data_IF_841981786420
#
_entry.id   IF_841981786420
#
_cell.length_a   1.000
_cell.length_b   1.000
_cell.length_c   1.000
_cell.angle_alpha   90.00
_cell.angle_beta   90.00
_cell.angle_gamma   90.00
#
_symmetry.space_group_name_H-M   'P 1'
#
loop_
_entity.id
_entity.type
_entity.pdbx_description
1 polymer ?
#
# COMPACT_ATOMS: atom_id res chain seq x y z
N UNK A 1 -19.74 33.47 7.68
CA UNK A 1 -19.04 32.52 8.13
C UNK A 1 -17.43 32.71 8.07
N UNK A 2 -16.88 33.20 8.44
CA UNK A 2 -15.16 32.69 8.51
C UNK A 2 -14.97 31.46 8.67
N UNK A 3 -14.32 30.71 7.25
CA UNK A 3 -13.70 29.41 7.96
C UNK A 3 -12.05 30.03 8.32
N UNK A 4 -11.45 29.16 9.21
CA UNK A 4 -9.81 29.93 9.78
C UNK A 4 -9.57 28.06 9.40
N UNK A 5 -8.33 28.53 8.63
CA UNK A 5 -7.79 27.80 7.45
C UNK A 5 -7.32 26.50 8.91
N UNK A 6 -7.76 25.36 9.08
CA UNK A 6 -6.53 23.96 10.32
C UNK A 6 -5.45 24.33 9.81
N UNK A 7 -4.43 24.36 10.56
CA UNK A 7 -2.71 24.26 10.40
C UNK A 7 -2.66 22.83 10.09
N UNK A 8 -2.62 22.20 9.17
CA UNK A 8 -1.92 21.21 8.47
C UNK A 8 -0.63 20.94 8.98
N UNK A 9 -0.11 19.72 9.86
CA UNK A 9 1.17 20.06 10.30
C UNK A 9 1.91 19.60 8.50
N UNK A 10 3.08 20.28 8.18
CA UNK A 10 3.38 20.21 6.76
C UNK A 10 3.73 18.85 6.07
N UNK A 11 3.26 17.89 6.77
CA UNK A 11 4.24 16.47 6.36
C UNK A 11 2.74 15.52 5.86
N UNK A 12 1.56 15.61 6.08
CA UNK A 12 0.78 15.25 5.69
C UNK A 12 -0.17 14.97 4.50
N UNK A 13 0.17 13.81 3.89
CA UNK A 13 -0.69 13.41 2.10
C UNK A 13 -2.00 13.50 2.86
N UNK A 14 -3.30 13.83 2.65
CA UNK A 14 -4.91 13.80 2.97
C UNK A 14 -5.85 13.27 1.23
N UNK A 15 -5.51 12.18 1.18
CA UNK A 15 -6.46 11.26 0.25
C UNK A 15 -7.65 11.57 0.38
N UNK A 16 -8.82 12.40 -0.16
CA UNK A 16 -10.15 12.91 -0.20
C UNK A 16 -10.90 12.31 -1.10
N UNK A 17 -11.68 11.74 -1.14
CA UNK A 17 -12.68 11.26 -2.30
C UNK A 17 -14.33 11.37 -1.57
N UNK A 18 -14.88 12.50 -1.59
CA UNK A 18 -16.11 12.32 -2.30
C UNK A 18 -16.62 14.06 -2.27
N UNK A 19 -17.65 13.90 -3.06
CA UNK A 19 -18.48 15.32 -3.59
C UNK A 19 -19.91 15.02 -3.33
N UNK A 20 -20.27 16.33 -2.60
CA UNK A 20 -22.02 16.51 -2.10
C UNK A 20 -22.75 16.73 -3.31
N UNK A 21 -23.84 16.83 -2.90
CA UNK A 21 -25.10 17.33 -3.59
C UNK A 21 -25.33 18.60 -3.34
N UNK A 22 -25.18 19.08 -2.75
CA UNK A 22 -25.14 20.76 -1.85
C UNK A 22 -23.88 21.81 -2.39
N UNK A 23 -22.82 21.21 -2.76
CA UNK A 23 -21.20 21.47 -3.33
C UNK A 23 -20.44 21.61 -1.81
N UNK A 24 -20.86 20.56 -0.65
CA UNK A 24 -20.03 21.04 0.27
C UNK A 24 -19.59 19.45 1.45
N UNK A 25 -18.45 18.80 1.44
CA UNK A 25 -18.37 17.98 2.59
C UNK A 25 -17.04 17.71 2.78
N UNK A 26 -16.38 18.07 4.11
CA UNK A 26 -14.89 17.87 4.31
C UNK A 26 -15.22 16.49 5.34
N UNK A 27 -14.24 15.07 4.60
CA UNK A 27 -14.17 14.26 5.55
C UNK A 27 -12.74 13.75 5.29
N UNK A 28 -11.88 13.25 6.87
CA UNK A 28 -11.04 12.54 6.03
C UNK A 28 -10.94 10.65 6.10
N UNK A 29 -10.55 10.62 5.17
CA UNK A 29 -10.69 8.96 4.63
C UNK A 29 -9.46 8.60 4.71
N UNK A 30 -8.18 8.98 4.79
CA UNK A 30 -7.24 8.51 4.66
C UNK A 30 -5.95 9.79 5.48
N UNK A 31 -5.17 9.89 6.53
CA UNK A 31 -4.26 10.43 6.81
C UNK A 31 -2.81 9.83 6.62
N UNK A 32 -1.97 9.99 6.18
CA UNK A 32 -0.50 9.98 6.08
C UNK A 32 0.62 10.68 6.68
N UNK A 33 1.34 10.41 7.96
CA UNK A 33 2.46 11.07 7.80
C UNK A 33 3.45 10.52 6.65
N UNK A 34 4.10 11.85 6.25
CA UNK A 34 4.98 11.80 5.52
C UNK A 34 6.54 11.74 6.12
N UNK A 35 6.84 11.51 7.41
CA UNK A 35 7.99 11.65 8.16
C UNK A 35 8.32 9.97 8.55
N UNK A 36 7.15 9.55 9.18
CA UNK A 36 7.18 8.09 9.90
C UNK A 36 6.80 7.16 8.71
N UNK A 37 5.79 7.33 7.93
CA UNK A 37 4.78 6.27 7.09
C UNK A 37 3.88 5.82 7.62
N UNK A 38 3.30 6.69 8.59
CA UNK A 38 2.54 5.93 9.90
C UNK A 38 0.79 6.65 9.11
N UNK A 39 -0.02 5.55 8.84
CA UNK A 39 -1.19 5.69 8.40
C UNK A 39 -2.55 4.83 9.59
N UNK A 40 -3.34 6.76 9.01
CA UNK A 40 -4.71 6.36 10.13
C UNK A 40 -6.24 6.30 9.16
N UNK A 41 -6.67 5.84 10.02
CA UNK A 41 -7.76 5.23 8.98
C UNK A 41 -9.27 6.12 10.46
N UNK A 42 -9.94 6.34 9.51
CA UNK A 42 -11.05 6.61 10.37
C UNK A 42 -12.46 4.96 11.04
N UNK A 43 -12.13 4.50 10.06
CA UNK A 43 -13.24 3.26 10.43
C UNK A 43 -13.05 1.89 9.37
N UNK A 44 -12.68 0.51 9.77
CA UNK A 44 -12.36 -0.88 8.63
C UNK A 44 -12.14 -1.54 9.39
N UNK A 45 -12.23 -3.30 9.04
CA UNK A 45 -11.43 -3.92 8.95
C UNK A 45 -10.33 -4.10 8.64
N UNK A 46 -9.07 -3.74 9.26
CA UNK A 46 -7.66 -3.35 9.31
C UNK A 46 -7.13 -4.55 9.33
N UNK A 47 -6.40 -5.33 8.56
CA UNK A 47 -5.14 -6.20 8.24
C UNK A 47 -3.49 -5.37 8.33
N UNK A 48 -2.86 -5.77 9.66
CA UNK A 48 -1.69 -4.54 9.54
C UNK A 48 -0.93 -5.60 10.15
N UNK A 49 0.87 -5.44 9.49
CA UNK A 49 1.63 -6.16 9.42
C UNK A 49 2.92 -5.56 9.59
N UNK A 50 4.13 -5.75 10.19
CA UNK A 50 5.46 -4.89 10.50
C UNK A 50 6.28 -6.53 10.17
N UNK A 51 6.89 -6.55 8.99
CA UNK A 51 7.64 -7.75 8.51
C UNK A 51 9.25 -6.83 8.07
N UNK A 52 10.39 -7.66 8.33
CA UNK A 52 11.46 -7.86 7.92
C UNK A 52 12.11 -8.02 7.17
N UNK A 53 12.41 -7.67 6.16
CA UNK A 53 12.63 -8.49 4.58
C UNK A 53 14.30 -8.13 4.20
N UNK A 54 14.96 -9.28 4.38
CA UNK A 54 16.19 -9.16 3.86
C UNK A 54 16.54 -8.51 2.26
N UNK A 55 17.72 -8.51 1.99
CA UNK A 55 18.02 -7.39 0.96
C UNK A 55 18.36 -8.73 -0.02
N UNK A 56 17.30 -8.61 -1.48
CA UNK A 56 17.44 -9.76 -2.09
C UNK A 56 16.80 -10.76 -2.00
N UNK A 57 16.17 -10.56 -0.96
CA UNK A 57 14.89 -11.40 -0.37
C UNK A 57 13.18 -11.25 -0.94
N UNK A 58 11.99 -12.25 -0.58
CA UNK A 58 10.61 -11.62 -0.39
C UNK A 58 10.13 -12.31 1.16
N UNK A 59 8.84 -11.63 0.89
CA UNK A 59 8.14 -11.93 2.16
C UNK A 59 6.74 -12.54 1.15
N UNK A 60 5.82 -13.11 1.70
CA UNK A 60 4.65 -13.99 1.55
C UNK A 60 3.51 -14.08 2.49
N UNK A 61 1.84 -13.77 2.36
CA UNK A 61 1.26 -13.66 3.26
C UNK A 61 -0.23 -14.51 2.61
N UNK A 62 -0.95 -15.21 2.67
CA UNK A 62 -2.07 -15.73 2.43
C UNK A 62 -2.84 -14.42 2.54
N UNK A 63 -3.26 -14.17 1.57
CA UNK A 63 -4.36 -13.18 1.53
C UNK A 63 -5.75 -13.43 2.44
N UNK A 64 -5.66 -12.82 3.69
CA UNK A 64 -6.58 -13.27 4.67
C UNK A 64 -7.87 -12.35 4.41
N UNK A 65 -8.09 -11.60 3.35
CA UNK A 65 -9.79 -11.19 3.33
C UNK A 65 -10.12 -11.75 1.57
N UNK A 66 -11.63 -11.77 2.17
CA UNK A 66 -12.47 -12.28 0.71
C UNK A 66 -12.67 -11.34 -0.65
N UNK A 67 -13.38 -12.72 -1.74
CA UNK A 67 -13.04 -12.18 -2.85
C UNK A 67 -14.84 -11.75 -3.04
N UNK A 68 -15.03 -10.21 -4.11
CA UNK A 68 -13.96 -9.86 -4.90
C UNK A 68 -13.22 -8.85 -4.13
N UNK A 69 -12.15 -8.99 -3.65
CA UNK A 69 -11.24 -7.74 -2.89
C UNK A 69 -10.94 -7.00 -3.34
N UNK A 70 -11.38 -5.41 -2.86
CA UNK A 70 -11.68 -4.74 -3.44
C UNK A 70 -10.81 -3.47 -2.03
N UNK A 71 -9.36 -3.77 -2.27
CA UNK A 71 -8.81 -2.98 -1.22
C UNK A 71 -7.88 -2.01 -1.48
N UNK A 72 -7.35 -0.84 -0.27
CA UNK A 72 -6.32 -0.13 -0.69
C UNK A 72 -5.16 -0.85 0.35
N UNK A 73 -4.21 -1.27 -0.10
CA UNK A 73 -2.66 -1.40 0.66
C UNK A 73 -1.84 -0.29 0.35
N UNK A 74 -1.87 0.39 2.12
CA UNK A 74 -0.58 0.91 2.12
C UNK A 74 0.61 0.16 2.82
N UNK A 75 1.55 0.92 1.96
CA UNK A 75 3.23 -0.18 2.41
C UNK A 75 3.90 1.15 2.31
N UNK A 76 4.45 1.22 3.73
CA UNK A 76 5.89 1.78 4.31
C UNK A 76 6.84 1.35 4.51
N UNK A 77 8.07 1.51 4.41
CA UNK A 77 9.81 1.20 4.47
C UNK A 77 10.09 2.00 5.82
N UNK A 78 11.12 1.46 6.53
CA UNK A 78 12.08 2.47 7.47
C UNK A 78 12.73 2.99 6.66
N UNK A 79 12.35 4.30 5.83
CA UNK A 79 13.61 4.57 4.92
C UNK A 79 12.71 6.00 4.14
N UNK A 80 13.51 6.87 4.26
CA UNK A 80 12.65 8.32 4.33
C UNK A 80 12.51 8.10 2.77
N UNK A 81 10.64 8.59 2.62
CA UNK A 81 10.49 8.94 1.47
C UNK A 81 9.76 8.03 0.92
N UNK A 82 9.74 6.72 1.22
CA UNK A 82 9.57 5.36 1.07
C UNK A 82 7.85 4.78 1.15
N UNK A 83 6.95 5.48 0.29
CA UNK A 83 5.52 5.10 0.98
C UNK A 83 4.87 4.82 -0.38
N UNK A 84 3.92 4.04 -0.05
CA UNK A 84 2.92 3.89 -1.30
C UNK A 84 1.77 3.47 -1.26
N UNK A 85 0.47 3.71 -1.93
CA UNK A 85 -0.63 3.56 -1.82
C UNK A 85 -1.26 2.63 -3.61
N UNK A 86 -1.40 1.57 -2.79
CA UNK A 86 -1.73 0.74 -4.34
C UNK A 86 -3.26 0.08 -4.30
N UNK A 87 -4.21 -0.25 -4.51
CA UNK A 87 -5.95 -0.45 -4.90
C UNK A 87 -5.17 -1.67 -5.64
N UNK A 88 -6.17 -3.19 -5.07
CA UNK A 88 -5.92 -4.28 -5.29
C UNK A 88 -7.37 -4.76 -5.90
N UNK A 89 -7.56 -4.86 -6.92
CA UNK A 89 -9.16 -4.75 -7.32
C UNK A 89 -9.16 -5.77 -8.40
N UNK A 90 -10.96 -6.51 -8.29
CA UNK A 90 -10.62 -7.81 -9.07
C UNK A 90 -10.55 -9.28 -8.56
N UNK A 91 -10.20 -10.04 -9.16
CA UNK A 91 -10.22 -11.24 -9.31
C UNK A 91 -8.81 -11.97 -8.65
N UNK A 92 -7.84 -11.41 -8.48
CA UNK A 92 -6.41 -11.66 -8.16
C UNK A 92 -6.11 -12.59 -8.71
N UNK A 93 -5.56 -12.12 -9.91
CA UNK A 93 -5.23 -12.70 -10.89
C UNK A 93 -4.02 -12.18 -11.60
N UNK A 94 -3.37 -11.52 -10.60
CA UNK A 94 -1.73 -11.00 -10.95
C UNK A 94 -2.14 -10.08 -10.86
N UNK A 95 -0.76 -9.54 -11.87
CA UNK A 95 -0.05 -7.80 -11.73
C UNK A 95 -1.35 -6.93 -12.12
N UNK A 96 -2.22 -7.35 -13.37
CA UNK A 96 -3.91 -6.53 -13.50
C UNK A 96 -4.50 -6.19 -12.37
N UNK A 97 -4.53 -6.85 -11.20
CA UNK A 97 -5.07 -5.85 -9.94
C UNK A 97 -4.96 -5.22 -9.59
N UNK A 98 -3.36 -4.77 -9.61
CA UNK A 98 -3.06 -3.69 -8.65
C UNK A 98 -3.13 -2.51 -9.66
N UNK A 99 -3.95 -1.23 -8.83
CA UNK A 99 -3.08 0.17 -9.19
C UNK A 99 -3.17 0.91 -8.71
N UNK A 100 -1.62 1.08 -8.77
CA UNK A 100 -0.83 2.69 -8.21
C UNK A 100 -1.88 3.54 -8.13
N UNK A 101 -1.56 4.25 -6.72
CA UNK A 101 -2.52 5.27 -6.45
C UNK A 101 -1.68 6.49 -6.13
N UNK A 102 -0.30 6.26 -5.16
CA UNK A 102 0.33 6.92 -4.60
C UNK A 102 1.71 6.67 -4.88
N UNK A 103 2.75 6.52 -5.05
CA UNK A 103 4.32 6.01 -4.97
C UNK A 103 5.19 7.60 -5.13
N UNK A 104 6.09 6.86 -4.02
CA UNK A 104 7.31 7.93 -3.37
C UNK A 104 8.29 7.15 -3.29
N UNK A 105 9.46 6.97 -3.53
CA UNK A 105 9.58 7.84 -5.32
C UNK A 105 9.15 6.86 -6.14
N UNK A 106 8.64 7.61 -7.35
CA UNK A 106 7.97 7.23 -7.99
C UNK A 106 8.76 6.32 -9.16
N UNK A 107 7.99 5.29 -9.75
CA UNK A 107 8.85 4.64 -10.58
C UNK A 107 9.63 3.35 -9.87
N UNK A 108 9.79 3.02 -8.22
CA UNK A 108 10.00 2.35 -7.67
C UNK A 108 9.43 1.13 -7.14
N UNK A 109 8.13 1.02 -7.42
CA UNK A 109 7.06 -0.26 -7.26
C UNK A 109 6.98 -0.59 -8.53
N UNK A 110 7.26 -1.95 -8.80
CA UNK A 110 6.69 -2.96 -9.56
C UNK A 110 5.60 -4.05 -9.10
N UNK A 111 4.81 -4.39 -10.29
CA UNK A 111 3.68 -5.08 -9.80
C UNK A 111 4.18 -6.64 -10.55
N UNK A 112 4.11 -7.63 -10.40
CA UNK A 112 4.12 -9.00 -11.36
C UNK A 112 3.08 -10.07 -10.95
N UNK A 113 2.85 -10.92 -11.72
CA UNK A 113 2.23 -12.46 -11.37
C UNK A 113 3.10 -13.39 -11.04
N UNK A 114 2.76 -14.33 -10.05
CA UNK A 114 2.89 -15.52 -9.48
C UNK A 114 3.95 -15.07 -8.46
N UNK A 115 4.76 -16.06 -8.34
CA UNK A 115 5.63 -16.33 -7.02
C UNK A 115 6.58 -15.61 -7.16
N UNK A 116 7.54 -14.50 -6.41
CA UNK A 116 8.58 -13.84 -5.90
C UNK A 116 9.08 -14.45 -5.50
N UNK A 117 10.75 -14.61 -6.50
CA UNK A 117 12.24 -15.16 -5.72
C UNK A 117 13.00 -14.42 -4.65
N UNK A 118 13.18 -13.26 -4.46
CA UNK A 118 14.01 -12.30 -3.65
C UNK A 118 14.45 -11.67 -4.97
N UNK A 119 15.00 -11.91 -6.27
CA UNK A 119 15.28 -11.28 -7.38
C UNK A 119 14.79 -11.38 -8.48
N UNK A 120 13.89 -11.34 -8.44
CA UNK A 120 12.68 -11.57 -9.75
C UNK A 120 12.02 -9.95 -10.27
N UNK A 121 12.27 -8.98 -9.47
CA UNK A 121 12.08 -7.30 -9.72
C UNK A 121 13.94 -6.86 -10.02
N UNK A 122 13.28 -5.53 -10.43
CA UNK A 122 15.08 -5.21 -10.69
C UNK A 122 15.41 -4.15 -9.50
N UNK A 123 17.03 -4.29 -9.76
CA UNK A 123 17.74 -4.02 -8.37
C UNK A 123 16.99 -2.33 -8.21
N UNK A 124 17.02 -2.12 -6.73
CA UNK A 124 16.92 -0.72 -6.68
C UNK A 124 15.62 -0.84 -6.17
N UNK A 125 14.54 -1.50 -6.31
CA UNK A 125 12.96 -1.48 -6.14
C UNK A 125 12.58 -1.93 -4.77
N UNK A 126 11.12 -1.99 -5.22
CA UNK A 126 10.77 -3.19 -4.64
C UNK A 126 9.07 -3.74 -5.62
N UNK A 127 8.87 -4.95 -5.23
CA UNK A 127 7.89 -5.81 -6.13
C UNK A 127 6.94 -6.62 -5.28
N UNK A 128 6.21 -6.26 -5.51
CA UNK A 128 4.56 -6.83 -5.77
C UNK A 128 4.16 -7.89 -6.68
N UNK A 129 3.40 -9.11 -5.90
CA UNK A 129 2.52 -10.04 -6.87
C UNK A 129 1.77 -10.61 -5.93
N UNK A 130 0.60 -11.19 -6.93
CA UNK A 130 -0.10 -11.89 -6.26
C UNK A 130 -0.02 -13.59 -6.99
N UNK A 131 -0.20 -14.44 -6.17
CA UNK A 131 -0.04 -15.42 -6.76
C UNK A 131 -1.56 -16.57 -6.10
N UNK A 132 -2.07 -17.21 -7.58
CA UNK A 132 -2.86 -17.21 -7.14
C UNK A 132 -3.50 -19.19 -7.59
N UNK A 133 -1.81 -19.20 -7.85
CA UNK A 133 -1.81 -21.16 -8.44
C UNK A 133 -2.07 -21.78 -7.35
N UNK A 134 -2.01 -21.53 -5.96
CA UNK A 134 -2.36 -22.22 -4.76
C UNK A 134 -4.33 -22.16 -4.32
N UNK A 135 -4.42 -23.11 -4.03
CA UNK A 135 -5.35 -23.01 -3.05
C UNK A 135 -6.63 -21.72 -2.33
N UNK A 136 -4.92 -20.93 -1.46
CA UNK A 136 -5.50 -19.78 -1.33
C UNK A 136 -4.38 -18.63 -1.86
N UNK A 137 -5.06 -17.13 -2.62
CA UNK A 137 -4.38 -16.46 -3.26
C UNK A 137 -3.12 -16.05 -1.72
N UNK A 138 -2.14 -15.36 -2.40
CA UNK A 138 -1.01 -14.81 -1.94
C UNK A 138 -0.29 -13.52 -2.37
N UNK A 139 -0.18 -12.64 -1.48
CA UNK A 139 0.68 -11.38 -1.36
C UNK A 139 1.90 -11.81 -1.55
N UNK A 140 2.88 -11.14 -1.90
CA UNK A 140 4.14 -11.24 -2.03
C UNK A 140 4.66 -10.26 -2.33
N UNK A 141 6.05 -9.55 -1.29
CA UNK A 141 6.33 -8.23 -0.83
C UNK A 141 8.23 -8.73 -1.38
N UNK A 142 9.02 -8.08 -2.32
CA UNK A 142 10.14 -8.52 -2.85
C UNK A 142 11.05 -6.99 -2.36
N UNK A 143 12.40 -6.93 -2.06
CA UNK A 143 13.22 -6.19 -1.30
C UNK A 143 14.39 -6.19 -2.00
N UNK A 144 14.17 -4.91 -3.18
CA UNK A 144 15.60 -5.22 -4.12
C UNK A 144 16.22 -3.52 -3.84
N UNK A 145 15.84 -3.23 -2.68
CA UNK A 145 16.36 -1.76 -2.53
C UNK A 145 17.92 -1.63 -1.77
N UNK A 146 19.14 -3.05 -1.86
CA UNK A 146 20.09 -3.05 -1.33
C UNK A 146 20.73 -3.01 -0.60
N UNK A 147 19.46 -2.98 0.85
CA UNK A 147 19.62 -3.32 2.06
C UNK A 147 18.79 -4.23 2.84
N UNK A 148 18.74 -4.73 3.86
CA UNK A 148 17.90 -5.17 4.59
C UNK A 148 16.58 -4.23 5.66
N UNK A 149 15.43 -4.21 5.37
CA UNK A 149 14.22 -3.43 5.23
C UNK A 149 13.48 -3.52 6.17
N UNK A 150 12.58 -2.89 7.22
CA UNK A 150 11.51 -2.75 7.85
C UNK A 150 10.28 -2.46 6.74
N UNK A 151 9.49 -3.25 6.43
CA UNK A 151 7.99 -3.16 5.83
C UNK A 151 7.15 -2.92 6.62
N UNK A 152 6.00 -2.14 6.24
CA UNK A 152 4.85 -1.81 7.09
C UNK A 152 3.87 -1.91 5.86
N UNK A 153 3.16 -3.28 6.27
CA UNK A 153 1.60 -3.15 5.51
C UNK A 153 0.14 -3.26 6.13
N UNK A 154 -0.65 -1.78 5.68
CA UNK A 154 -1.45 -1.91 6.60
C UNK A 154 -2.68 -1.89 4.77
N UNK A 155 -3.72 -2.80 5.28
CA UNK A 155 -4.96 -3.03 4.21
C UNK A 155 -6.25 -2.26 4.73
N UNK A 156 -6.96 -1.43 4.17
CA UNK A 156 -8.17 -1.17 4.08
C UNK A 156 -9.42 -1.82 3.34
N UNK A 157 -9.87 -2.73 3.85
CA UNK A 157 -11.18 -3.49 3.51
C UNK A 157 -11.95 -2.99 3.97
N UNK A 158 -13.29 -3.59 3.28
CA UNK A 158 -14.79 -3.01 3.52
C UNK A 158 -15.12 -4.39 4.66
#
# INVERSE_FOLDING_TARGET
>A
MQIEPESYPENAVLLIFHLLPDGSNFRTAISIDASEGGVQFSSGQAFFEDVFILNDSFWSIDIPWSNPSRIMLWLSINMEGRFFLVAITGTLTGANNFGEMFANPAGTLSYFTGPLTGTTGPAGGISLSIDNSGATPKLFVENRLGSNRLFTLSTMGK
#
